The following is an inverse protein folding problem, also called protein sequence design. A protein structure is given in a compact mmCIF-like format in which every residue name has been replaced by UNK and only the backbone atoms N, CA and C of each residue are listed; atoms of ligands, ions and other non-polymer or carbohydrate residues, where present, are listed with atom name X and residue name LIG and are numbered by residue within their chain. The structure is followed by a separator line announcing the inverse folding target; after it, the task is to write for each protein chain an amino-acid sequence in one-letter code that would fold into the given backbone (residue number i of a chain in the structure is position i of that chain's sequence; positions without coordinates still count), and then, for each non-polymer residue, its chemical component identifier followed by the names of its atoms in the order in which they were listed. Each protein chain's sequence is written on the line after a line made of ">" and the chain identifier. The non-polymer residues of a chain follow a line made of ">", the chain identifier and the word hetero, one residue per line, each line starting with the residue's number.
data_IF_366593381789
#
_entry.id   IF_366593381789
#
_cell.length_a   1.000
_cell.length_b   1.000
_cell.length_c   1.000
_cell.angle_alpha   90.00
_cell.angle_beta   90.00
_cell.angle_gamma   90.00
#
_symmetry.space_group_name_H-M   'P 1'
#
loop_
_entity.id
_entity.type
_entity.pdbx_description
1 polymer ?
#
# COMPACT_ATOMS: atom_id res chain seq x y z
N UNK A 1 -37.23 44.43 4.73
CA UNK A 1 -36.53 44.16 3.07
C UNK A 1 -36.41 42.89 3.19
N UNK A 2 -37.01 42.07 2.03
CA UNK A 2 -36.86 41.04 1.93
C UNK A 2 -35.98 40.52 0.47
N UNK A 3 -35.14 40.06 -0.06
CA UNK A 3 -34.71 39.62 -1.11
C UNK A 3 -35.65 39.16 -1.69
N UNK A 4 -35.45 39.06 -3.06
CA UNK A 4 -36.04 37.80 -3.89
C UNK A 4 -35.56 37.07 -4.55
N UNK A 5 -36.01 35.74 -4.49
CA UNK A 5 -35.21 34.52 -4.64
C UNK A 5 -35.38 33.77 -6.44
N UNK A 6 -34.31 34.67 -6.90
CA UNK A 6 -34.15 34.18 -8.37
C UNK A 6 -34.05 32.68 -8.85
N UNK A 7 -34.80 32.18 -9.47
CA UNK A 7 -35.20 30.49 -10.04
C UNK A 7 -33.43 30.02 -10.52
N UNK A 8 -33.08 29.59 -10.06
CA UNK A 8 -32.11 28.21 -10.47
C UNK A 8 -32.08 27.60 -11.97
N UNK A 9 -31.41 27.49 -12.82
CA UNK A 9 -31.48 27.23 -14.28
C UNK A 9 -31.22 25.72 -14.80
N UNK A 10 -30.81 24.99 -13.47
CA UNK A 10 -30.20 23.55 -13.72
C UNK A 10 -30.35 22.35 -12.97
N UNK A 11 -31.81 22.29 -12.93
CA UNK A 11 -32.04 20.73 -12.40
C UNK A 11 -32.46 20.65 -13.14
N UNK A 12 -31.74 19.38 -14.59
CA UNK A 12 -32.39 18.66 -15.75
C UNK A 12 -31.42 17.47 -15.81
N UNK A 13 -31.81 16.55 -15.64
CA UNK A 13 -31.46 15.04 -15.68
C UNK A 13 -31.54 14.46 -14.41
N UNK A 14 -32.31 13.68 -13.97
CA UNK A 14 -32.07 12.55 -12.52
C UNK A 14 -31.50 11.17 -13.37
N UNK A 15 -30.40 11.55 -12.60
CA UNK A 15 -29.89 9.88 -12.33
C UNK A 15 -30.39 9.49 -11.82
N UNK A 16 -31.91 8.72 -12.18
CA UNK A 16 -32.38 7.85 -11.60
C UNK A 16 -31.81 6.90 -10.81
N UNK A 17 -31.59 6.48 -9.62
CA UNK A 17 -31.29 5.66 -9.11
C UNK A 17 -32.16 4.53 -9.02
N UNK A 18 -31.93 3.21 -9.56
CA UNK A 18 -32.58 1.65 -9.23
C UNK A 18 -33.33 1.77 -8.13
N UNK A 19 -34.47 2.17 -7.48
CA UNK A 19 -35.29 2.13 -6.32
C UNK A 19 -34.83 0.48 -5.51
N UNK A 20 -34.03 -0.33 -6.21
CA UNK A 20 -33.97 -1.68 -5.81
C UNK A 20 -32.80 -2.28 -5.99
N UNK A 21 -31.85 -1.50 -6.35
CA UNK A 21 -30.52 -2.18 -6.01
C UNK A 21 -29.72 -1.66 -5.07
N UNK A 22 -30.27 -2.48 -3.76
CA UNK A 22 -29.65 -3.06 -2.19
C UNK A 22 -27.97 -3.43 -2.53
N UNK A 23 -27.09 -3.28 -3.44
CA UNK A 23 -25.88 -3.26 -3.00
C UNK A 23 -25.17 -3.14 -1.89
N UNK A 24 -24.33 -4.48 -1.12
CA UNK A 24 -23.83 -4.76 0.58
C UNK A 24 -23.31 -2.76 0.17
N UNK A 25 -24.22 -1.97 0.77
CA UNK A 25 -23.30 -0.80 1.16
C UNK A 25 -22.51 -1.30 2.24
N UNK A 26 -21.24 -1.31 2.86
CA UNK A 26 -20.45 -1.46 3.71
C UNK A 26 -20.86 -0.57 4.46
N UNK A 27 -20.83 -0.44 6.01
CA UNK A 27 -21.11 1.08 7.00
C UNK A 27 -19.75 1.17 7.07
N UNK A 28 -19.74 2.98 6.93
CA UNK A 28 -18.26 3.13 6.46
C UNK A 28 -17.72 3.41 7.54
N UNK A 29 -17.70 2.90 9.38
CA UNK A 29 -16.90 2.08 10.04
C UNK A 29 -16.18 0.64 9.80
N UNK A 30 -16.96 0.05 8.84
CA UNK A 30 -16.92 -1.57 8.49
C UNK A 30 -15.70 -1.11 7.29
N UNK A 31 -16.20 -0.41 6.47
CA UNK A 31 -15.21 -0.17 4.49
C UNK A 31 -13.74 0.39 5.41
N UNK A 32 -13.59 1.22 6.25
CA UNK A 32 -12.50 2.11 6.93
C UNK A 32 -11.85 0.79 7.32
N UNK A 33 -11.85 -0.13 8.43
CA UNK A 33 -11.35 -1.00 8.98
C UNK A 33 -10.73 -2.06 8.15
N UNK A 34 -12.18 -2.13 7.09
CA UNK A 34 -11.43 -3.47 6.27
C UNK A 34 -9.92 -2.60 4.98
N UNK A 35 -10.04 -1.48 4.81
CA UNK A 35 -9.08 -0.44 4.08
C UNK A 35 -8.03 -0.63 4.75
N UNK A 36 -7.88 -0.14 5.98
CA UNK A 36 -6.75 -0.31 7.13
C UNK A 36 -5.91 -1.77 7.24
N UNK A 37 -6.77 -2.39 7.08
CA UNK A 37 -6.84 -3.68 7.66
C UNK A 37 -5.96 -4.67 6.70
N UNK A 38 -6.35 -3.81 5.05
CA UNK A 38 -5.87 -4.68 3.91
C UNK A 38 -4.76 -4.02 3.72
N UNK A 39 -4.55 -2.83 3.95
CA UNK A 39 -2.98 -1.40 3.59
C UNK A 39 -2.06 -1.96 4.62
N UNK A 40 -2.32 -2.26 5.82
CA UNK A 40 -1.62 -2.60 6.80
C UNK A 40 -0.79 -4.08 6.41
N UNK A 41 -1.87 -4.85 6.78
CA UNK A 41 -1.99 -6.17 6.04
C UNK A 41 -0.70 -6.72 4.78
N UNK A 42 -0.82 -5.42 3.86
CA UNK A 42 0.28 -5.44 2.29
C UNK A 42 1.33 -4.61 3.27
N UNK A 43 1.94 -4.28 3.78
CA UNK A 43 2.94 -3.31 4.19
C UNK A 43 3.96 -4.49 5.17
N UNK A 44 3.10 -5.34 6.31
CA UNK A 44 3.99 -5.85 6.88
C UNK A 44 4.20 -7.13 6.30
N UNK A 45 3.69 -8.01 5.27
CA UNK A 45 4.02 -8.35 3.98
C UNK A 45 5.62 -8.49 3.54
N UNK A 46 5.55 -6.95 3.25
CA UNK A 46 6.96 -6.78 2.61
C UNK A 46 7.72 -6.40 3.50
N UNK A 47 7.31 -5.59 4.97
CA UNK A 47 8.46 -4.90 5.83
C UNK A 47 9.43 -6.07 6.45
N UNK A 48 8.58 -7.07 7.00
CA UNK A 48 9.53 -8.36 7.28
C UNK A 48 9.90 -8.96 6.10
N UNK A 49 9.44 -9.02 4.48
CA UNK A 49 10.68 -9.86 3.56
C UNK A 49 11.71 -8.36 3.55
N UNK A 50 11.57 -7.24 3.38
CA UNK A 50 12.27 -6.47 3.40
C UNK A 50 13.40 -5.73 4.22
N UNK A 51 13.20 -6.76 5.56
CA UNK A 51 14.36 -6.35 6.39
C UNK A 51 14.90 -7.51 6.30
N UNK A 52 14.20 -8.96 6.38
CA UNK A 52 15.12 -10.32 6.57
C UNK A 52 16.09 -10.68 5.68
N UNK A 53 15.68 -9.88 3.64
CA UNK A 53 16.44 -10.50 2.86
C UNK A 53 17.74 -9.74 3.00
N UNK A 54 18.09 -8.53 3.16
CA UNK A 54 19.30 -7.84 3.37
C UNK A 54 20.31 -8.06 4.29
N UNK A 55 19.62 -9.22 5.24
CA UNK A 55 20.18 -9.55 6.48
C UNK A 55 20.72 -10.98 6.18
N UNK A 56 20.39 -11.59 5.00
CA UNK A 56 20.35 -13.00 4.54
C UNK A 56 21.86 -12.66 4.02
N UNK A 57 21.51 -11.45 2.87
CA UNK A 57 22.57 -11.27 1.95
C UNK A 57 23.60 -10.61 2.66
N UNK A 58 23.20 -10.00 3.82
CA UNK A 58 24.84 -9.72 4.59
C UNK A 58 25.63 -10.89 4.94
N UNK A 59 25.04 -11.35 5.34
CA UNK A 59 25.70 -13.30 5.88
C UNK A 59 26.32 -13.73 4.54
N UNK A 60 25.39 -13.81 3.52
CA UNK A 60 26.04 -14.37 2.69
C UNK A 60 27.84 -13.95 2.09
N UNK A 61 27.08 -12.45 2.29
CA UNK A 61 28.61 -11.34 1.31
C UNK A 61 29.36 -11.96 2.70
N UNK A 62 29.41 -11.84 3.80
CA UNK A 62 30.50 -12.08 5.17
C UNK A 62 30.73 -12.89 4.82
N UNK A 63 30.13 -14.68 4.58
CA UNK A 63 31.17 -15.62 3.81
C UNK A 63 31.34 -15.30 2.96
N UNK A 64 30.69 -15.10 2.24
CA UNK A 64 31.67 -14.89 0.27
C UNK A 64 33.34 -14.36 0.95
N UNK A 65 33.41 -13.50 2.12
CA UNK A 65 34.48 -12.78 2.45
C UNK A 65 35.41 -13.70 3.01
N UNK A 66 34.91 -14.48 3.41
CA UNK A 66 35.68 -15.41 4.26
C UNK A 66 36.39 -16.44 3.67
N UNK A 67 35.33 -16.97 2.95
CA UNK A 67 36.14 -18.11 1.60
C UNK A 67 36.86 -18.10 0.75
N UNK A 68 36.07 -16.95 0.39
CA UNK A 68 36.75 -16.22 -1.34
C UNK A 68 36.04 -16.81 -1.80
N UNK A 69 35.13 -17.45 -2.04
CA UNK A 69 34.20 -18.01 -3.28
C UNK A 69 33.29 -16.82 -4.12
N UNK A 70 33.65 -17.18 -5.22
CA UNK A 70 32.77 -16.11 -6.16
C UNK A 70 31.59 -16.18 -5.94
N UNK A 71 31.13 -17.43 -5.81
CA UNK A 71 30.11 -18.00 -6.39
C UNK A 71 28.55 -17.61 -5.80
N UNK A 72 29.03 -17.13 -4.31
CA UNK A 72 28.18 -16.30 -2.74
C UNK A 72 28.09 -15.17 -3.54
N UNK A 73 29.41 -14.00 -3.57
CA UNK A 73 28.88 -12.89 -3.95
C UNK A 73 28.64 -12.51 -5.06
N UNK A 74 28.81 -13.11 -6.28
CA UNK A 74 27.28 -13.43 -7.38
C UNK A 74 26.04 -12.86 -7.38
N UNK A 75 25.59 -14.72 -6.17
CA UNK A 75 24.40 -14.69 -5.92
C UNK A 75 23.95 -13.63 -4.89
N UNK A 76 24.76 -13.12 -3.72
CA UNK A 76 24.06 -11.83 -2.76
C UNK A 76 24.29 -10.74 -3.60
N UNK A 77 24.97 -10.38 -5.21
CA UNK A 77 24.70 -9.01 -5.87
C UNK A 77 23.52 -9.42 -6.61
N UNK A 78 23.44 -10.55 -6.53
CA UNK A 78 21.64 -10.69 -7.87
C UNK A 78 21.03 -10.38 -6.96
N UNK A 79 20.68 -11.06 -5.58
CA UNK A 79 19.19 -10.93 -4.96
C UNK A 79 19.32 -9.69 -3.86
N UNK A 80 20.20 -8.86 -4.01
CA UNK A 80 20.18 -7.32 -3.51
C UNK A 80 20.21 -6.33 -4.51
N UNK A 81 19.49 -6.65 -5.48
CA UNK A 81 18.79 -5.63 -6.45
C UNK A 81 17.39 -5.84 -6.25
N UNK A 82 17.01 -7.37 -6.48
CA UNK A 82 15.45 -7.99 -5.05
C UNK A 82 15.27 -7.77 -4.02
N UNK A 83 16.15 -6.90 -2.80
CA UNK A 83 15.86 -6.65 -1.85
C UNK A 83 15.79 -4.83 -1.88
N UNK A 84 16.46 -4.95 -2.89
CA UNK A 84 16.01 -3.22 -2.86
C UNK A 84 14.74 -2.61 -3.76
N UNK A 85 14.34 -3.37 -4.13
CA UNK A 85 12.76 -2.69 -5.06
C UNK A 85 12.27 -3.08 -3.94
N UNK A 86 12.24 -4.82 -3.14
CA UNK A 86 11.13 -4.54 -1.72
C UNK A 86 11.13 -4.09 -0.91
N UNK A 87 12.32 -3.43 -0.81
CA UNK A 87 12.58 -2.10 0.43
C UNK A 87 12.01 -0.88 -0.06
N UNK A 88 12.02 -1.23 -1.41
CA UNK A 88 11.05 0.21 -2.16
C UNK A 88 9.52 0.49 -2.08
N UNK A 89 8.84 -0.70 -2.45
CA UNK A 89 7.72 -1.25 -2.11
C UNK A 89 7.37 -0.84 -0.95
N UNK A 90 7.65 -1.56 0.44
CA UNK A 90 7.73 -1.38 1.48
C UNK A 90 7.65 0.20 2.09
N UNK A 91 8.95 0.95 1.58
CA UNK A 91 8.80 1.82 2.14
C UNK A 91 7.41 2.85 1.44
N UNK A 92 6.99 2.96 0.11
CA UNK A 92 5.61 3.38 -0.62
C UNK A 92 4.36 2.95 -0.07
N UNK A 93 4.08 1.80 0.72
CA UNK A 93 3.47 0.84 1.10
C UNK A 93 3.25 1.68 2.69
N UNK A 94 4.23 1.76 3.29
CA UNK A 94 4.34 2.28 4.54
C UNK A 94 3.83 4.10 4.65
N UNK A 95 4.14 4.98 3.43
CA UNK A 95 3.80 6.17 3.67
C UNK A 95 2.24 6.53 3.10
N UNK A 96 1.43 5.22 2.06
CA UNK A 96 -0.06 5.27 2.18
C UNK A 96 -0.82 5.16 3.87
N UNK A 97 -0.06 3.88 4.50
CA UNK A 97 -0.64 3.92 6.02
C UNK A 97 -0.69 4.89 6.91
N UNK A 98 0.51 5.96 6.35
CA UNK A 98 0.46 7.16 7.21
C UNK A 98 -0.48 8.03 6.87
N UNK A 99 -0.70 7.67 5.47
CA UNK A 99 -2.34 9.20 5.31
C UNK A 99 -3.43 8.17 5.68
N UNK A 100 -3.75 6.72 5.60
CA UNK A 100 -5.07 6.15 6.17
C UNK A 100 -5.04 6.57 7.36
N UNK A 101 -3.78 6.32 8.35
CA UNK A 101 -4.05 7.10 9.62
C UNK A 101 -4.57 9.18 10.13
N UNK A 102 -4.24 9.33 9.44
CA UNK A 102 -4.33 10.50 9.15
C UNK A 102 -5.60 11.13 8.61
N UNK A 103 -6.30 10.26 7.38
CA UNK A 103 -7.88 10.89 6.73
C UNK A 103 -8.96 10.22 7.74
#
# INVERSE_FOLDING_TARGET
>A
MSYPQAPRPWVGHGFVRPANLRLPVFDTVTSARTLMGMSLGFHICFAAIGVGLPLLLLIAEGIALRTGDETYRQMAKRWARVAALLFAVGAVSGTIISFELGL
#
